data_IF_179918752270
#
_entry.id   IF_179918752270
#
_cell.length_a   1.000
_cell.length_b   1.000
_cell.length_c   1.000
_cell.angle_alpha   90.00
_cell.angle_beta   90.00
_cell.angle_gamma   90.00
#
_symmetry.space_group_name_H-M   'P 1'
#
loop_
_entity.id
_entity.type
_entity.pdbx_description
1 polymer ?
#
# COMPACT_ATOMS: atom_id res chain seq x y z
N UNK A 1 5.65 -19.99 4.69
CA UNK A 1 5.98 -18.10 4.45
C UNK A 1 6.20 -17.45 3.38
N UNK A 2 6.00 -16.08 3.37
CA UNK A 2 5.82 -15.12 2.22
C UNK A 2 7.27 -15.37 1.83
N UNK A 3 7.92 -14.63 0.41
CA UNK A 3 9.09 -14.81 -0.08
C UNK A 3 9.14 -13.00 0.09
N UNK A 4 9.66 -12.70 1.37
CA UNK A 4 10.76 -11.35 2.03
C UNK A 4 11.95 -11.53 2.11
N UNK A 5 12.49 -10.02 0.95
CA UNK A 5 13.33 -10.29 0.90
C UNK A 5 14.75 -9.49 2.34
N UNK A 6 15.52 -9.72 2.95
CA UNK A 6 16.71 -8.92 3.51
C UNK A 6 16.37 -7.24 3.52
N UNK A 7 16.07 -7.15 2.42
CA UNK A 7 16.18 -5.56 1.98
C UNK A 7 15.05 -4.99 2.31
N UNK A 8 14.01 -5.51 2.08
CA UNK A 8 12.39 -4.89 2.32
C UNK A 8 12.60 -4.96 4.21
N UNK A 9 13.07 -5.80 4.95
CA UNK A 9 13.03 -5.87 6.52
C UNK A 9 13.75 -4.75 6.65
N UNK A 10 14.93 -4.48 6.51
CA UNK A 10 15.61 -3.51 6.40
C UNK A 10 15.03 -2.11 6.62
N UNK A 11 14.71 -1.93 5.16
CA UNK A 11 13.78 -0.71 4.35
C UNK A 11 12.92 -0.18 5.87
N UNK A 12 11.84 -1.27 6.05
CA UNK A 12 11.25 -1.19 7.50
C UNK A 12 11.40 -0.97 8.44
N UNK A 13 12.33 -1.65 9.15
CA UNK A 13 13.41 -1.26 10.39
C UNK A 13 13.68 0.39 10.18
N UNK A 14 14.41 0.65 9.10
CA UNK A 14 14.98 2.08 9.19
C UNK A 14 13.69 3.13 9.23
N UNK A 15 12.57 3.01 8.70
CA UNK A 15 11.51 3.85 9.06
C UNK A 15 10.87 3.75 10.30
N UNK A 16 10.56 2.61 11.26
CA UNK A 16 10.32 2.57 12.16
C UNK A 16 11.21 3.41 13.37
N UNK A 17 12.71 3.37 12.80
CA UNK A 17 13.72 4.02 13.78
C UNK A 17 13.83 5.54 13.62
N UNK A 18 13.41 6.01 12.60
CA UNK A 18 12.64 7.14 11.91
C UNK A 18 11.30 7.77 12.96
N UNK A 19 10.25 6.83 13.48
CA UNK A 19 9.32 6.93 14.12
C UNK A 19 8.15 7.47 12.65
N UNK A 20 8.42 6.86 11.82
CA UNK A 20 7.41 7.17 10.40
C UNK A 20 6.12 5.97 10.38
N UNK A 21 5.17 6.50 10.19
CA UNK A 21 4.29 5.53 10.47
C UNK A 21 3.91 4.71 9.07
N UNK A 22 3.83 3.62 9.06
CA UNK A 22 3.95 2.51 8.36
C UNK A 22 2.56 2.10 7.53
N UNK A 23 2.55 1.84 6.45
CA UNK A 23 1.44 2.04 5.53
C UNK A 23 1.60 1.02 4.54
N UNK A 24 0.83 -0.22 4.27
CA UNK A 24 0.99 -1.33 3.18
C UNK A 24 -0.20 -0.67 2.49
N UNK A 25 -0.62 -0.24 1.05
CA UNK A 25 -1.08 -0.16 0.01
C UNK A 25 -1.49 -0.47 -0.92
N UNK A 26 -1.65 -1.41 -1.74
CA UNK A 26 -2.44 -2.81 -2.73
C UNK A 26 -3.23 -3.26 -3.22
N UNK A 27 -3.38 -3.25 -3.84
CA UNK A 27 -4.63 -3.81 -5.26
C UNK A 27 -4.75 -5.43 -5.01
N UNK A 28 -3.59 -5.97 -4.53
CA UNK A 28 -4.16 -7.44 -3.53
C UNK A 28 -4.89 -7.42 -2.51
N UNK A 29 -6.37 -8.47 -2.67
CA UNK A 29 -7.45 -8.33 -1.98
C UNK A 29 -6.80 -8.76 -0.19
N UNK A 30 -7.59 -7.92 0.55
CA UNK A 30 -6.79 -8.26 2.22
C UNK A 30 -6.99 -10.03 2.54
N UNK A 31 -7.81 -10.39 2.11
CA UNK A 31 -7.59 -12.01 2.25
C UNK A 31 -6.37 -12.60 2.24
N UNK A 32 -5.53 -12.31 1.08
CA UNK A 32 -4.26 -12.95 0.98
C UNK A 32 -3.30 -11.46 1.95
N UNK A 33 -3.21 -10.19 1.64
CA UNK A 33 -2.22 -9.72 2.11
C UNK A 33 -2.49 -9.36 3.42
N UNK A 34 -3.50 -9.77 4.36
CA UNK A 34 -3.69 -9.31 5.79
C UNK A 34 -2.24 -10.69 6.41
N UNK A 35 -2.24 -11.64 6.39
CA UNK A 35 -0.94 -12.49 6.44
C UNK A 35 0.44 -12.01 6.36
N UNK A 36 0.60 -11.33 5.18
CA UNK A 36 1.83 -10.66 5.08
C UNK A 36 1.77 -9.32 5.77
N UNK A 37 0.84 -8.51 6.12
CA UNK A 37 1.06 -7.35 6.75
C UNK A 37 1.41 -7.82 7.82
N UNK A 38 0.78 -8.36 8.66
CA UNK A 38 1.05 -9.25 10.21
C UNK A 38 2.35 -9.74 10.08
N UNK A 39 2.79 -10.45 9.46
CA UNK A 39 4.12 -10.91 9.40
C UNK A 39 5.08 -9.77 9.15
N UNK A 40 5.42 -8.76 8.74
CA UNK A 40 5.90 -7.73 8.28
C UNK A 40 5.56 -6.50 9.73
N UNK A 41 4.81 -6.92 10.55
CA UNK A 41 4.75 -6.25 11.60
C UNK A 41 4.12 -4.74 10.84
N UNK A 42 3.05 -4.58 9.97
CA UNK A 42 2.86 -3.45 9.04
C UNK A 42 1.37 -3.29 9.41
N UNK A 43 0.91 -2.48 10.45
CA UNK A 43 -0.70 -2.63 10.98
C UNK A 43 -1.73 -1.88 10.46
N UNK A 44 -1.41 -1.30 9.57
CA UNK A 44 -2.38 -0.30 8.69
C UNK A 44 -1.80 -0.71 7.81
N UNK A 45 -3.37 -1.65 6.97
CA UNK A 45 -2.92 -2.16 5.48
C UNK A 45 -4.69 -1.72 4.83
N UNK A 46 -4.06 -0.60 3.58
CA UNK A 46 -5.18 -0.55 2.59
C UNK A 46 -5.44 -1.15 1.39
N UNK A 47 -5.84 -2.24 1.58
CA UNK A 47 -5.99 -3.52 0.49
C UNK A 47 -7.53 -3.77 -0.43
N UNK A 48 -7.59 -4.05 -1.68
CA UNK A 48 -9.26 -4.28 -1.46
C UNK A 48 -9.82 -5.21 -0.88
N UNK A 49 -10.77 -5.04 -0.31
CA UNK A 49 -11.66 -5.99 0.57
C UNK A 49 -12.43 -6.60 -0.63
N UNK A 50 -12.59 -7.62 0.08
CA UNK A 50 -13.36 -8.92 -0.66
C UNK A 50 -15.10 -8.70 -0.64
N UNK A 51 -16.25 -8.62 -0.65
CA UNK A 51 -17.88 -8.78 -0.19
C UNK A 51 -17.66 -10.26 0.14
N UNK A 52 -18.26 -10.31 1.72
CA UNK A 52 -18.60 -10.85 2.45
C UNK A 52 -20.53 -11.22 2.19
N UNK A 53 -20.76 -12.18 2.05
CA UNK A 53 -22.25 -12.68 2.69
C UNK A 53 -22.32 -13.92 3.07
N UNK A 54 -22.83 -14.32 4.13
CA UNK A 54 -23.19 -15.23 4.72
C UNK A 54 -22.31 -16.27 5.15
N UNK A 55 -20.85 -15.82 5.07
CA UNK A 55 -19.72 -15.91 5.45
C UNK A 55 -18.75 -16.68 4.44
N UNK A 56 -19.54 -16.30 3.10
CA UNK A 56 -18.69 -16.42 1.79
C UNK A 56 -18.39 -15.25 0.79
N UNK A 57 -17.64 -15.76 0.29
CA UNK A 57 -16.96 -14.79 -0.73
C UNK A 57 -17.96 -14.52 -2.54
N UNK A 58 -18.39 -13.14 -2.23
CA UNK A 58 -19.44 -13.38 -3.34
C UNK A 58 -18.42 -13.21 -4.90
N UNK A 59 -17.15 -12.82 -5.09
CA UNK A 59 -16.96 -12.37 -5.93
C UNK A 59 -16.75 -10.94 -6.33
N UNK A 60 -17.62 -10.29 -5.26
CA UNK A 60 -17.26 -8.55 -5.49
C UNK A 60 -16.11 -8.32 -4.79
N UNK A 61 -15.70 -6.55 -4.49
CA UNK A 61 -15.56 -5.91 -4.11
C UNK A 61 -16.15 -5.05 -3.00
N UNK A 62 -16.17 -5.26 -1.95
CA UNK A 62 -16.78 -3.99 -0.73
C UNK A 62 -16.28 -2.43 -1.02
N UNK A 63 -16.98 -1.60 -1.30
CA UNK A 63 -16.34 -0.22 -1.23
C UNK A 63 -15.38 0.03 -2.64
N UNK A 64 -15.00 1.41 -2.02
CA UNK A 64 -13.74 1.65 -3.28
C UNK A 64 -12.76 0.64 -3.74
N UNK A 65 -12.25 -0.16 -4.32
CA UNK A 65 -11.18 -0.43 -4.72
C UNK A 65 -9.73 0.23 -4.53
N UNK A 66 -8.40 -0.34 -3.63
CA UNK A 66 -7.49 0.09 -3.89
C UNK A 66 -6.51 -0.16 -5.14
N UNK A 67 -6.85 0.66 -6.18
CA UNK A 67 -6.91 0.26 -7.54
C UNK A 67 -6.39 1.56 -8.31
N UNK A 68 -5.20 2.16 -8.49
CA UNK A 68 -5.14 3.40 -9.68
C UNK A 68 -5.58 4.35 -8.51
N UNK A 69 -6.56 5.49 -9.30
CA UNK A 69 -7.38 6.50 -8.36
C UNK A 69 -8.19 6.04 -7.04
N UNK A 70 -8.37 4.83 -6.67
CA UNK A 70 -9.12 4.33 -5.89
C UNK A 70 -8.11 4.35 -4.76
N UNK A 71 -6.73 4.21 -4.99
CA UNK A 71 -5.73 3.86 -4.09
C UNK A 71 -5.65 5.29 -3.25
N UNK A 72 -5.75 6.49 -4.02
CA UNK A 72 -5.77 7.71 -3.62
C UNK A 72 -6.74 8.24 -2.56
N UNK A 73 -8.09 8.20 -3.29
CA UNK A 73 -8.85 8.40 -2.48
C UNK A 73 -9.24 7.80 -1.05
N UNK A 74 -8.68 5.99 -0.94
CA UNK A 74 -8.87 5.43 0.11
C UNK A 74 -7.35 5.75 0.95
N UNK A 75 -6.67 5.99 0.70
CA UNK A 75 -5.88 6.67 1.33
C UNK A 75 -5.72 8.30 2.03
N UNK A 76 -6.50 9.11 0.97
CA UNK A 76 -7.23 10.37 1.97
C UNK A 76 -8.03 10.03 2.99
N UNK A 77 -9.05 9.17 2.79
CA UNK A 77 -10.33 8.53 3.73
C UNK A 77 -9.22 8.07 5.23
N UNK A 78 -8.03 7.33 4.74
CA UNK A 78 -7.17 6.64 5.98
C UNK A 78 -6.77 7.92 6.41
N UNK A 79 -5.83 9.06 6.16
CA UNK A 79 -5.44 9.89 6.58
C UNK A 79 -5.84 10.72 7.25
N UNK A 80 -7.69 10.70 6.87
CA UNK A 80 -8.33 11.70 7.11
C UNK A 80 -9.09 11.14 8.71
N UNK A 81 -9.10 10.05 8.75
CA UNK A 81 -9.42 8.94 10.03
C UNK A 81 -8.48 8.69 11.16
N UNK A 82 -6.93 9.13 10.71
CA UNK A 82 -5.83 9.15 11.65
C UNK A 82 -5.16 10.34 11.89
N UNK A 83 -5.71 11.38 11.66
CA UNK A 83 -5.22 12.95 11.76
C UNK A 83 -3.96 13.17 11.49
N UNK A 84 -3.37 12.46 10.11
CA UNK A 84 -2.41 12.51 9.65
C UNK A 84 -2.02 13.80 7.99
N UNK A 85 -1.07 13.65 8.17
CA UNK A 85 -0.89 14.08 6.42
C UNK A 85 0.32 13.36 5.87
N UNK A 86 0.39 13.54 4.79
CA UNK A 86 1.79 13.03 3.58
C UNK A 86 2.80 14.05 3.83
N UNK A 87 2.70 14.92 4.28
CA UNK A 87 4.37 16.10 4.63
C UNK A 87 5.37 15.04 5.09
N UNK A 88 6.24 14.41 4.35
CA UNK A 88 7.58 14.02 4.30
C UNK A 88 7.18 12.50 3.76
N UNK A 89 6.09 12.26 3.30
CA UNK A 89 5.89 10.51 3.00
C UNK A 89 6.83 10.36 1.90
N UNK A 90 7.20 9.07 2.50
CA UNK A 90 7.76 8.19 1.77
C UNK A 90 6.73 7.02 0.57
N UNK A 91 6.79 6.84 -0.64
CA UNK A 91 6.44 5.74 -1.32
C UNK A 91 6.66 5.09 -2.14
N UNK A 92 7.11 3.62 -2.11
CA UNK A 92 7.79 2.64 -2.85
C UNK A 92 6.56 1.86 -4.09
N UNK A 93 6.79 1.95 -5.49
CA UNK A 93 6.13 0.98 -5.77
C UNK A 93 7.04 0.25 -7.26
N UNK A 94 6.36 -0.58 -8.09
CA UNK A 94 6.73 -1.47 -8.90
C UNK A 94 6.26 -0.76 -10.38
N UNK A 95 4.92 -0.42 -9.84
CA UNK A 95 3.77 -0.12 -10.97
C UNK A 95 3.75 1.19 -11.29
N UNK A 96 3.58 1.26 -12.60
CA UNK A 96 2.88 2.46 -13.34
C UNK A 96 1.61 2.75 -12.84
N UNK A 97 0.35 1.84 -12.28
CA UNK A 97 -0.86 2.34 -11.95
C UNK A 97 -0.71 3.11 -10.44
N UNK A 98 0.31 3.36 -9.96
CA UNK A 98 0.37 3.56 -8.74
C UNK A 98 1.02 4.87 -8.91
N UNK A 99 1.50 5.90 -10.05
CA UNK A 99 1.72 7.03 -10.87
C UNK A 99 1.14 8.03 -9.64
N UNK A 100 -0.42 7.91 -9.71
CA UNK A 100 -1.47 9.22 -8.98
C UNK A 100 -0.62 9.46 -7.60
N UNK A 101 -0.43 8.26 -6.87
CA UNK A 101 0.25 8.08 -5.88
C UNK A 101 1.64 8.77 -5.54
N UNK A 102 3.13 8.07 -6.41
CA UNK A 102 4.14 8.74 -6.98
C UNK A 102 4.27 10.16 -7.12
N UNK A 103 3.45 10.65 -8.11
CA UNK A 103 3.51 12.27 -8.09
C UNK A 103 2.81 12.85 -6.99
N UNK A 104 2.35 12.59 -5.99
CA UNK A 104 1.69 12.75 -4.76
C UNK A 104 2.75 13.19 -3.02
N UNK A 105 3.74 12.37 -2.84
CA UNK A 105 4.59 12.42 -2.25
C UNK A 105 5.91 13.28 -2.28
N UNK A 106 6.64 13.52 -1.31
CA UNK A 106 7.81 14.46 -1.30
C UNK A 106 9.14 13.09 -1.33
N UNK A 107 8.80 11.83 -1.56
CA UNK A 107 9.86 10.86 -1.68
C UNK A 107 9.34 9.95 -1.67
N UNK A 108 9.20 10.01 -3.63
CA UNK A 108 8.68 8.73 -4.76
C UNK A 108 9.86 7.64 -5.10
N UNK A 109 9.92 6.74 -4.69
CA UNK A 109 10.65 5.31 -5.12
C UNK A 109 10.15 4.43 -6.03
N UNK A 110 10.78 4.51 -7.46
CA UNK A 110 10.47 3.22 -8.01
C UNK A 110 11.33 1.73 -7.80
N UNK A 111 10.29 0.90 -7.21
CA UNK A 111 11.49 -0.44 -6.90
C UNK A 111 10.36 -1.45 -8.16
N UNK A 112 12.26 -1.94 -8.81
CA UNK A 112 11.70 -2.74 -9.93
C UNK A 112 10.88 -2.65 -11.06
N UNK A 113 10.64 -1.08 -11.14
CA UNK A 113 9.89 -0.54 -12.21
C UNK A 113 9.54 -1.56 -13.02
N UNK A 114 7.72 -1.51 -13.53
CA UNK A 114 7.56 -2.14 -14.77
C UNK A 114 8.26 -0.74 -16.09
N UNK A 115 7.44 -1.30 -16.92
CA UNK A 115 8.75 -0.57 -18.16
C UNK A 115 7.69 0.74 -18.90
N UNK A 116 7.10 1.16 -18.04
CA UNK A 116 6.31 2.27 -18.20
C UNK A 116 6.52 3.48 -17.02
N UNK A 117 6.23 2.66 -16.28
CA UNK A 117 6.91 3.47 -14.76
C UNK A 117 8.24 4.12 -14.79
N UNK A 118 9.50 2.96 -15.18
CA UNK A 118 10.80 3.33 -15.47
C UNK A 118 11.38 4.33 -17.12
N UNK A 119 10.06 4.81 -17.50
CA UNK A 119 10.52 5.74 -18.37
C UNK A 119 10.40 7.08 -18.11
N UNK A 120 9.60 6.95 -16.76
CA UNK A 120 8.54 8.77 -15.91
C UNK A 120 10.14 8.57 -14.48
N UNK A 121 10.52 7.34 -14.17
CA UNK A 121 10.97 7.58 -12.88
C UNK A 121 12.52 8.02 -12.77
#
# INVERSE_FOLDING_TARGET
EPHILPKAEELLARHRTKGDTLLIITATNRFITGPIAERLGVDDLIAVEPEMVDGRYTGRVDGVPSYREGKVIRLQAWLEAQDLTMDGAWFYSDSHNDLPLLEKVDHPVAVDPDDTLRKVA
#
